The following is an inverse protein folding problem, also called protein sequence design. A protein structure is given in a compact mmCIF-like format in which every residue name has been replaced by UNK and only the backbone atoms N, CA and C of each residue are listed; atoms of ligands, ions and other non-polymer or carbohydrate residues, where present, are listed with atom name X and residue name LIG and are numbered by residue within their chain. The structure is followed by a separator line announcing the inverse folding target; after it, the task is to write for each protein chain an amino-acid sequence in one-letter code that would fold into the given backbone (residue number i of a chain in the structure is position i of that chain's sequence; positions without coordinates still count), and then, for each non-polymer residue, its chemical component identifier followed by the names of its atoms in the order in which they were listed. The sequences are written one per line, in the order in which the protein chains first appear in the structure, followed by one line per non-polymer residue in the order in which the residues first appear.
data_IF_122260763930
#
_entry.id   IF_122260763930
#
_cell.length_a   1.000
_cell.length_b   1.000
_cell.length_c   1.000
_cell.angle_alpha   90.00
_cell.angle_beta   90.00
_cell.angle_gamma   90.00
#
_symmetry.space_group_name_H-M   'P 1'
#
loop_
_entity.id
_entity.type
_entity.pdbx_description
1 polymer ?
#
# COMPACT_ATOMS: atom_id res chain seq x y z
N UNK A 1 -7.55 -19.95 -23.24
CA UNK A 1 -7.04 -19.42 -21.58
C UNK A 1 -7.86 -19.08 -20.57
N UNK A 2 -7.73 -19.13 -19.12
CA UNK A 2 -8.34 -18.84 -18.01
C UNK A 2 -8.21 -17.68 -18.19
N UNK A 3 -9.40 -16.87 -18.28
CA UNK A 3 -9.29 -15.66 -17.71
C UNK A 3 -9.26 -15.15 -16.69
N UNK A 4 -8.14 -13.96 -16.58
CA UNK A 4 -7.59 -13.91 -15.50
C UNK A 4 -8.48 -12.72 -14.78
N UNK A 5 -8.43 -13.23 -13.15
CA UNK A 5 -9.34 -12.29 -12.64
C UNK A 5 -8.82 -11.29 -12.17
N UNK A 6 -9.29 -10.15 -12.23
CA UNK A 6 -9.71 -8.91 -12.11
C UNK A 6 -9.89 -8.74 -10.97
N UNK A 7 -8.49 -7.93 -9.90
CA UNK A 7 -8.70 -7.84 -8.62
C UNK A 7 -9.21 -6.10 -8.23
N UNK A 8 -8.82 -5.35 -9.42
CA UNK A 8 -8.92 -3.91 -9.34
C UNK A 8 -9.55 -3.37 -10.82
N UNK A 9 -10.49 -2.58 -10.70
CA UNK A 9 -10.59 -2.07 -12.20
C UNK A 9 -11.10 -0.28 -12.18
N UNK A 10 -10.41 0.13 -12.71
CA UNK A 10 -10.58 1.55 -13.09
C UNK A 10 -11.41 2.18 -13.93
N UNK A 11 -12.08 2.79 -14.17
CA UNK A 11 -13.57 3.29 -15.12
C UNK A 11 -13.47 4.81 -15.56
N UNK A 12 -13.08 5.00 -16.29
CA UNK A 12 -13.06 6.67 -16.22
C UNK A 12 -12.96 7.83 -15.23
N UNK A 13 -11.93 7.20 -14.25
CA UNK A 13 -11.24 8.08 -13.11
C UNK A 13 -11.07 9.52 -13.38
N UNK A 14 -11.65 10.50 -12.60
CA UNK A 14 -10.96 11.57 -12.42
C UNK A 14 -10.99 11.90 -11.33
N UNK A 15 -10.28 12.82 -10.98
CA UNK A 15 -9.48 13.54 -9.67
C UNK A 15 -9.21 14.64 -9.56
N UNK A 16 -9.75 15.57 -8.79
CA UNK A 16 -9.64 16.87 -9.39
C UNK A 16 -9.66 17.74 -7.91
N UNK A 17 -8.92 18.85 -7.53
CA UNK A 17 -8.76 19.31 -6.49
C UNK A 17 -8.98 21.08 -6.90
N UNK A 18 -9.09 21.31 -5.32
CA UNK A 18 -9.99 22.93 -5.34
C UNK A 18 -11.63 22.96 -5.81
N UNK A 19 -11.56 23.96 -5.54
CA UNK A 19 -13.12 24.90 -6.46
C UNK A 19 -12.76 26.13 -6.89
N UNK A 20 -14.07 26.24 -7.96
CA UNK A 20 -14.04 27.65 -8.91
C UNK A 20 -12.39 27.81 -9.95
N UNK A 21 -12.03 28.93 -9.91
CA UNK A 21 -10.83 29.30 -10.72
C UNK A 21 -9.78 29.13 -10.08
N UNK A 22 -9.52 28.04 -9.04
CA UNK A 22 -8.32 27.08 -8.60
C UNK A 22 -8.12 25.60 -8.31
N UNK A 23 -9.48 25.23 -9.50
CA UNK A 23 -9.84 24.10 -9.54
C UNK A 23 -8.37 23.73 -10.71
N UNK A 24 -7.59 22.14 -10.27
CA UNK A 24 -6.64 21.57 -10.79
C UNK A 24 -7.31 20.26 -10.74
N UNK A 25 -7.14 19.31 -12.18
CA UNK A 25 -7.26 17.96 -12.27
C UNK A 25 -5.58 17.38 -12.19
N UNK A 26 -6.22 16.46 -11.58
CA UNK A 26 -5.34 15.26 -11.02
C UNK A 26 -5.15 14.53 -11.81
N UNK A 27 -6.03 14.04 -12.30
CA UNK A 27 -6.25 12.80 -12.94
C UNK A 27 -7.47 12.74 -14.03
N UNK A 28 -6.98 12.53 -15.52
CA UNK A 28 -8.30 13.09 -16.33
C UNK A 28 -8.86 11.38 -16.91
N UNK A 29 -10.13 11.17 -17.53
CA UNK A 29 -10.18 9.85 -17.64
C UNK A 29 -9.35 8.56 -17.49
N UNK A 30 -9.08 8.44 -16.33
CA UNK A 30 -7.76 7.09 -16.38
C UNK A 30 -8.46 5.90 -16.58
N UNK A 31 -8.39 4.84 -17.34
CA UNK A 31 -8.57 3.38 -17.20
C UNK A 31 -7.80 2.39 -17.28
N UNK A 32 -7.80 1.12 -16.22
CA UNK A 32 -6.81 0.18 -16.45
C UNK A 32 -7.45 -0.66 -15.35
N UNK A 33 -6.97 -1.87 -15.44
CA UNK A 33 -7.14 -3.17 -14.71
C UNK A 33 -6.41 -3.57 -14.18
N UNK A 34 -5.92 -4.47 -13.17
CA UNK A 34 -4.87 -4.95 -12.58
C UNK A 34 -5.27 -6.76 -12.10
N UNK A 35 -4.86 -7.03 -12.41
CA UNK A 35 -4.89 -8.50 -12.01
C UNK A 35 -4.33 -9.35 -11.32
N UNK A 36 -5.11 -10.07 -10.27
CA UNK A 36 -4.95 -11.05 -9.13
C UNK A 36 -3.55 -11.22 -9.38
N UNK A 37 -2.73 -11.46 -8.11
CA UNK A 37 -0.97 -11.89 -8.49
C UNK A 37 -0.27 -11.57 -9.18
N UNK A 38 -0.61 -10.26 -9.66
CA UNK A 38 0.48 -9.22 -10.66
C UNK A 38 0.74 -8.23 -9.97
N UNK A 39 2.09 -8.08 -10.25
CA UNK A 39 2.82 -6.51 -10.25
C UNK A 39 2.60 -5.48 -11.20
N UNK A 40 1.48 -4.62 -11.14
CA UNK A 40 0.82 -3.65 -12.28
C UNK A 40 2.08 -2.64 -11.96
N UNK A 41 2.69 -1.77 -12.86
CA UNK A 41 3.68 -0.64 -12.47
C UNK A 41 3.12 0.66 -13.15
N UNK A 42 2.67 1.67 -12.73
CA UNK A 42 2.70 3.15 -12.68
C UNK A 42 3.69 3.89 -12.65
N UNK A 43 4.12 4.46 -13.57
CA UNK A 43 5.09 5.21 -14.66
C UNK A 43 5.04 6.13 -14.85
N UNK A 44 5.71 7.30 -14.56
CA UNK A 44 5.44 8.96 -15.40
C UNK A 44 6.25 9.71 -14.50
N UNK A 45 6.35 11.18 -14.68
CA UNK A 45 7.03 12.31 -14.17
C UNK A 45 6.12 12.64 -12.70
N UNK A 46 7.18 13.23 -11.63
CA UNK A 46 6.72 13.42 -10.59
C UNK A 46 5.22 14.77 -10.58
N UNK A 47 4.51 14.59 -10.28
CA UNK A 47 3.01 15.47 -10.46
C UNK A 47 2.26 14.85 -11.24
N UNK A 48 2.63 13.54 -12.14
CA UNK A 48 1.35 13.56 -13.11
C UNK A 48 0.64 12.27 -12.33
N UNK A 49 0.03 12.54 -11.22
CA UNK A 49 -0.69 12.14 -10.74
C UNK A 49 -0.77 10.22 -10.07
N UNK A 50 -0.15 9.85 -10.22
CA UNK A 50 0.51 8.58 -10.07
C UNK A 50 -0.20 7.79 -8.06
N UNK A 51 0.30 8.60 -7.36
CA UNK A 51 0.13 9.22 -6.14
C UNK A 51 -1.30 9.09 -5.50
N UNK A 52 -1.98 10.13 -6.65
CA UNK A 52 -3.32 10.47 -6.37
C UNK A 52 -4.04 9.54 -6.47
N UNK A 53 -4.17 8.54 -8.01
CA UNK A 53 -4.93 7.13 -7.98
C UNK A 53 -4.80 6.35 -6.93
N UNK A 54 -3.38 6.09 -6.19
CA UNK A 54 -2.66 4.64 -5.24
C UNK A 54 -3.35 5.45 -4.02
N UNK A 55 -3.47 6.36 -3.42
CA UNK A 55 -4.45 6.91 -2.80
C UNK A 55 -6.12 7.23 -2.66
N UNK A 56 -6.77 7.23 -3.79
CA UNK A 56 -8.11 6.87 -4.24
C UNK A 56 -8.52 5.33 -4.65
N UNK A 57 -7.50 4.33 -4.57
CA UNK A 57 -7.83 3.42 -4.56
C UNK A 57 -7.75 2.79 -2.92
N UNK A 58 -6.92 3.25 -2.24
CA UNK A 58 -6.86 3.18 -0.74
C UNK A 58 -8.10 4.21 -0.39
N UNK A 59 -9.12 4.55 -0.84
CA UNK A 59 -9.99 5.29 -0.25
C UNK A 59 -9.55 6.60 0.92
N UNK A 60 -8.15 7.42 0.65
CA UNK A 60 -7.94 8.33 1.07
C UNK A 60 -8.41 9.82 0.71
N UNK A 61 -8.33 9.35 -0.98
CA UNK A 61 -8.60 10.76 -2.02
C UNK A 61 -9.81 10.67 -2.05
N UNK A 62 -11.07 11.35 -2.10
CA UNK A 62 -12.29 11.23 -2.98
C UNK A 62 -11.63 11.41 -4.22
N UNK A 63 -12.83 10.78 -5.17
CA UNK A 63 -13.31 11.06 -6.86
C UNK A 63 -14.20 11.89 -6.48
N UNK A 64 -13.35 12.44 -7.80
CA UNK A 64 -14.13 13.50 -8.85
C UNK A 64 -15.59 13.16 -9.61
N UNK A 65 -15.37 11.91 -10.43
CA UNK A 65 -15.98 11.71 -11.51
C UNK A 65 -15.37 9.80 -11.56
N UNK A 66 -15.86 8.90 -12.32
CA UNK A 66 -15.77 7.61 -13.03
C UNK A 66 -15.70 6.59 -11.24
N UNK A 67 -15.25 5.53 -11.87
CA UNK A 67 -15.04 4.49 -10.71
C UNK A 67 -14.37 3.44 -10.57
N UNK A 68 -14.21 3.30 -9.05
CA UNK A 68 -13.15 2.18 -8.91
C UNK A 68 -13.85 0.47 -8.59
N UNK A 69 -13.50 -0.08 -8.45
CA UNK A 69 -13.86 -1.65 -8.67
C UNK A 69 -12.51 -2.38 -7.99
N UNK A 70 -12.92 -3.30 -6.76
CA UNK A 70 -12.46 -4.40 -5.92
C UNK A 70 -13.10 -5.38 -6.43
N UNK A 71 -12.67 -6.41 -6.61
CA UNK A 71 -13.16 -7.65 -7.51
C UNK A 71 -15.05 -7.57 -7.11
N UNK A 72 -14.83 -6.81 -8.45
CA UNK A 72 -15.79 -6.02 -8.97
C UNK A 72 -17.13 -5.47 -8.69
N UNK A 73 -16.54 -5.44 -7.31
CA UNK A 73 -17.91 -4.12 -6.12
C UNK A 73 -16.93 -3.05 -6.36
N UNK A 74 -18.05 -2.01 -6.62
CA UNK A 74 -17.69 -0.42 -6.34
C UNK A 74 -17.54 0.20 -5.30
N UNK A 75 -15.87 0.69 -4.97
CA UNK A 75 -15.31 1.06 -3.97
C UNK A 75 -15.48 2.31 -3.79
N UNK A 76 -15.45 3.74 -4.73
CA UNK A 76 -15.45 4.90 -4.49
C UNK A 76 -17.20 5.47 -3.83
N UNK A 77 -16.50 6.36 -3.45
CA UNK A 77 -18.20 7.35 -2.94
C UNK A 77 -18.81 6.45 -1.75
N UNK A 78 -19.79 6.58 -1.76
CA UNK A 78 -20.66 6.07 -0.85
C UNK A 78 -20.87 4.38 -0.85
N UNK A 79 -20.75 3.80 0.13
CA UNK A 79 -20.43 2.38 0.09
C UNK A 79 -21.10 1.68 1.61
N UNK A 80 -21.51 0.24 1.46
CA UNK A 80 -21.65 -0.10 2.87
C UNK A 80 -20.47 -0.06 3.86
N UNK A 81 -20.68 -0.45 5.33
CA UNK A 81 -19.65 -0.46 6.21
C UNK A 81 -19.23 -1.94 6.08
N UNK A 82 -19.76 -2.73 5.96
CA UNK A 82 -19.38 -4.01 5.30
C UNK A 82 -18.24 -3.55 4.35
N UNK A 83 -18.54 -3.18 2.91
CA UNK A 83 -17.76 -3.44 2.00
C UNK A 83 -16.62 -2.58 2.50
N UNK A 84 -16.64 -1.11 3.12
CA UNK A 84 -15.93 -0.12 3.76
C UNK A 84 -14.88 -0.96 4.30
N UNK A 85 -15.18 -1.85 5.71
CA UNK A 85 -14.47 -2.48 6.55
C UNK A 85 -13.61 -3.90 5.88
N UNK A 86 -13.77 -4.33 4.64
CA UNK A 86 -13.46 -5.23 3.87
C UNK A 86 -12.06 -4.26 3.00
N UNK A 87 -12.41 -3.30 2.29
CA UNK A 87 -11.55 -2.40 1.59
C UNK A 87 -10.25 -2.09 2.10
N UNK A 88 -10.79 -1.44 3.63
CA UNK A 88 -9.71 -0.69 4.73
C UNK A 88 -8.73 -1.99 5.02
N UNK A 89 -8.80 -3.67 5.22
CA UNK A 89 -8.43 -4.70 5.45
C UNK A 89 -7.56 -5.22 4.36
N UNK A 90 -8.30 -5.29 3.56
CA UNK A 90 -7.59 -6.02 1.85
C UNK A 90 -6.92 -4.86 0.97
N UNK A 91 -7.45 -3.63 1.04
CA UNK A 91 -6.10 -2.51 0.45
C UNK A 91 -5.37 -1.88 1.44
N UNK A 92 -4.09 -2.04 1.07
CA UNK A 92 -3.29 -1.20 1.69
C UNK A 92 -2.28 -0.45 1.45
N UNK A 93 -1.64 0.53 1.52
CA UNK A 93 -0.86 1.26 1.34
C UNK A 93 0.55 1.11 1.77
N UNK A 94 1.70 1.13 1.39
CA UNK A 94 3.24 2.10 1.36
C UNK A 94 3.27 2.65 0.95
N UNK A 95 3.76 3.99 2.20
CA UNK A 95 4.57 5.33 2.13
C UNK A 95 5.50 5.33 1.00
N UNK A 96 5.64 6.51 0.25
CA UNK A 96 6.66 6.84 -0.19
C UNK A 96 7.97 7.15 1.05
N UNK A 97 7.37 7.91 1.72
CA UNK A 97 8.42 8.63 3.09
C UNK A 97 8.05 7.70 4.17
N UNK A 98 9.17 7.21 4.45
CA UNK A 98 8.62 6.27 6.29
C UNK A 98 8.88 6.97 6.87
N UNK A 99 9.45 8.19 7.21
CA UNK A 99 9.61 8.91 8.25
C UNK A 99 8.19 9.88 8.31
N UNK A 100 7.60 10.62 7.02
CA UNK A 100 6.19 11.16 7.82
C UNK A 100 5.10 10.00 7.45
N UNK A 101 5.47 8.93 7.68
CA UNK A 101 4.36 8.32 7.81
C UNK A 101 4.14 7.58 9.01
N UNK A 102 5.45 7.31 9.92
CA UNK A 102 5.29 6.50 11.32
C UNK A 102 5.07 7.47 11.83
N UNK A 103 4.69 7.40 13.30
CA UNK A 103 4.23 8.14 14.45
C UNK A 103 5.84 7.88 15.04
N UNK A 104 6.69 9.13 15.63
CA UNK A 104 7.86 8.75 16.07
C UNK A 104 7.69 8.55 17.90
N UNK A 105 6.56 9.40 17.87
CA UNK A 105 6.45 8.82 19.40
C UNK A 105 5.59 8.00 19.94
N UNK A 106 5.12 6.49 19.12
CA UNK A 106 4.90 5.31 19.18
C UNK A 106 6.28 4.25 19.23
N UNK A 107 5.70 3.14 19.84
CA UNK A 107 6.34 1.93 19.70
C UNK A 107 6.01 1.41 18.46
N UNK A 108 7.46 0.27 17.73
CA UNK A 108 7.51 -0.06 16.62
C UNK A 108 5.56 -1.17 16.66
N UNK A 109 6.02 -1.67 17.87
CA UNK A 109 4.91 -3.09 18.10
C UNK A 109 3.50 -2.14 17.76
N UNK A 110 2.70 -1.11 18.62
CA UNK A 110 2.16 -0.53 18.65
C UNK A 110 1.59 0.33 17.10
N UNK A 111 2.79 0.81 16.56
CA UNK A 111 2.42 1.48 14.58
C UNK A 111 2.28 -0.23 13.75
N UNK A 112 2.64 -1.07 14.18
CA UNK A 112 2.38 -2.01 13.15
C UNK A 112 0.66 -2.72 14.03
N UNK A 113 1.03 -2.78 15.11
CA UNK A 113 -0.56 -3.29 15.58
C UNK A 113 -1.70 -2.23 15.72
N UNK A 114 -1.81 -1.03 14.95
CA UNK A 114 -2.68 -0.01 14.99
C UNK A 114 -3.77 -0.40 14.24
N UNK A 115 -3.31 -0.94 12.79
CA UNK A 115 -4.66 -1.20 12.26
C UNK A 115 -5.16 -2.43 12.88
N UNK A 116 -5.07 -3.63 13.46
CA UNK A 116 -5.69 -4.48 14.25
C UNK A 116 -6.31 -4.07 15.47
N UNK A 117 -6.12 -3.09 16.07
CA UNK A 117 -6.47 -2.63 17.04
C UNK A 117 -7.84 -1.50 17.02
N UNK A 118 -7.32 -0.88 15.82
CA UNK A 118 -8.76 0.29 15.32
C UNK A 118 -10.28 -0.47 14.80
N UNK A 119 -9.59 -1.56 14.09
CA UNK A 119 -10.75 -2.23 13.21
C UNK A 119 -10.39 -3.58 14.43
N UNK A 120 -10.67 -3.70 15.11
CA UNK A 120 -10.42 -4.96 15.87
C UNK A 120 -10.11 -6.35 15.74
N UNK A 121 -9.29 -6.55 14.86
CA UNK A 121 -8.73 -7.67 13.76
C UNK A 121 -8.36 -8.75 15.05
N UNK A 122 -8.27 -8.39 16.48
CA UNK A 122 -7.46 -9.90 16.96
C UNK A 122 -8.33 -10.42 18.09
N UNK A 123 -8.11 -11.71 18.60
CA UNK A 123 -8.72 -12.75 19.43
C UNK A 123 -8.67 -11.83 20.69
N UNK A 124 -7.55 -11.21 21.18
CA UNK A 124 -6.84 -11.67 22.47
C UNK A 124 -5.71 -10.90 22.32
N UNK A 125 -5.08 -10.43 23.56
CA UNK A 125 -3.59 -10.00 23.60
C UNK A 125 -2.67 -10.80 23.02
N UNK A 126 -2.75 -11.73 23.19
CA UNK A 126 -1.62 -13.01 22.64
C UNK A 126 -1.96 -13.10 21.54
N UNK A 127 -3.07 -13.14 20.79
CA UNK A 127 -3.09 -12.95 19.24
C UNK A 127 -2.76 -12.09 18.61
N UNK A 128 -3.17 -10.43 19.36
CA UNK A 128 -2.47 -9.54 18.61
C UNK A 128 -1.08 -9.42 18.64
N UNK A 129 -0.03 -10.00 20.13
CA UNK A 129 1.37 -9.85 20.17
C UNK A 129 2.07 -11.20 19.14
N UNK A 130 1.18 -11.79 18.96
CA UNK A 130 1.79 -12.95 18.26
C UNK A 130 1.82 -12.38 16.68
N UNK A 131 0.60 -11.55 15.98
CA UNK A 131 0.68 -11.09 14.65
C UNK A 131 1.47 -9.94 14.51
N UNK A 132 1.65 -9.59 15.62
CA UNK A 132 2.60 -8.40 15.73
C UNK A 132 4.05 -9.04 15.03
N UNK A 133 4.23 -9.78 15.83
CA UNK A 133 5.60 -10.41 16.18
C UNK A 133 6.34 -11.11 14.57
N UNK A 134 5.24 -11.66 14.29
CA UNK A 134 5.18 -12.49 12.89
C UNK A 134 5.06 -11.53 12.03
N UNK A 135 4.62 -10.44 11.52
CA UNK A 135 4.40 -9.03 10.90
C UNK A 135 6.09 -8.96 10.56
N UNK A 136 6.89 -8.44 12.06
CA UNK A 136 7.85 -8.17 11.61
C UNK A 136 8.83 -9.06 11.51
N UNK A 137 8.96 -10.33 11.96
CA UNK A 137 9.63 -11.05 11.31
C UNK A 137 9.84 -11.61 9.80
N UNK A 138 8.64 -11.55 9.43
CA UNK A 138 8.42 -11.84 8.00
C UNK A 138 9.07 -10.74 6.77
N UNK A 139 9.53 -9.57 7.51
CA UNK A 139 10.00 -8.26 6.89
C UNK A 139 11.40 -8.66 7.31
N UNK A 140 12.29 -9.12 8.20
CA UNK A 140 13.37 -9.27 8.53
C UNK A 140 13.78 -8.52 9.85
N UNK A 141 12.48 -7.95 10.52
CA UNK A 141 13.44 -7.42 11.86
C UNK A 141 13.10 -8.49 13.16
N UNK A 142 14.17 -7.72 13.93
CA UNK A 142 14.10 -8.96 15.03
C UNK A 142 13.38 -8.59 16.40
N UNK A 143 12.69 -9.39 17.00
CA UNK A 143 10.97 -9.24 18.06
C UNK A 143 11.76 -8.50 18.94
N UNK A 144 12.48 -7.98 19.40
CA UNK A 144 13.17 -7.07 20.29
C UNK A 144 12.90 -5.44 19.80
N UNK A 145 13.21 -5.21 18.49
CA UNK A 145 12.62 -4.08 18.16
C UNK A 145 11.50 -3.44 18.16
N UNK A 146 10.87 -4.63 18.69
CA UNK A 146 8.98 -3.96 18.92
C UNK A 146 8.84 -3.08 20.24
N UNK A 147 9.64 -2.87 20.45
CA UNK A 147 9.81 -2.26 22.12
C UNK A 147 10.51 -0.76 21.95
N UNK A 148 11.33 -0.78 20.79
CA UNK A 148 11.84 0.74 20.31
C UNK A 148 10.98 1.44 19.80
N UNK A 149 11.51 2.82 19.05
CA UNK A 149 10.60 3.92 18.48
C UNK A 149 11.73 4.27 16.98
N UNK A 150 10.55 4.56 16.01
CA UNK A 150 10.80 4.81 14.99
C UNK A 150 12.04 5.84 14.44
N UNK A 151 12.89 6.45 15.33
CA UNK A 151 13.91 7.50 15.04
C UNK A 151 15.35 6.34 15.69
N UNK A 152 15.13 5.16 16.49
CA UNK A 152 16.29 4.62 16.61
C UNK A 152 16.92 3.60 15.43
N UNK A 153 15.97 3.40 14.48
CA UNK A 153 16.13 2.93 13.01
C UNK A 153 16.58 3.43 12.03
N UNK A 154 17.41 2.83 10.85
CA UNK A 154 17.61 3.09 10.28
C UNK A 154 16.49 3.28 8.72
N UNK A 155 16.46 4.67 7.45
CA UNK A 155 15.67 4.23 6.67
C UNK A 155 15.19 2.88 6.15
N UNK A 156 15.83 2.25 5.85
CA UNK A 156 15.32 0.85 5.48
C UNK A 156 14.89 0.05 6.38
N UNK A 157 15.08 -0.15 7.72
CA UNK A 157 14.72 -0.54 8.91
C UNK A 157 12.83 0.24 8.64
N UNK A 158 13.32 1.59 9.02
CA UNK A 158 12.05 2.17 9.08
C UNK A 158 10.60 1.81 8.00
N UNK A 159 11.19 1.71 6.62
CA UNK A 159 10.49 1.06 5.65
C UNK A 159 9.94 -0.39 5.91
N UNK A 160 10.72 -1.40 6.46
CA UNK A 160 10.32 -2.50 6.60
C UNK A 160 8.88 -2.14 7.85
N UNK A 161 9.41 -1.08 8.96
CA UNK A 161 8.14 -1.26 9.84
C UNK A 161 6.87 -1.06 8.97
N UNK A 162 7.14 -0.08 7.96
CA UNK A 162 5.78 0.71 6.92
C UNK A 162 4.68 -0.58 6.47
N UNK A 163 6.14 -1.61 5.82
CA UNK A 163 5.90 -2.75 5.14
C UNK A 163 4.89 -3.73 6.34
N UNK A 164 5.73 -3.94 7.52
CA UNK A 164 4.67 -5.09 8.47
C UNK A 164 3.50 -4.53 8.86
N UNK A 165 3.47 -2.77 9.19
CA UNK A 165 2.27 -2.12 9.18
C UNK A 165 1.37 -2.53 8.32
N UNK A 166 1.66 -2.53 6.80
CA UNK A 166 0.58 -3.12 5.59
C UNK A 166 0.36 -4.48 5.91
N UNK A 167 1.43 -5.22 5.75
CA UNK A 167 0.86 -6.90 6.05
C UNK A 167 0.53 -7.29 6.87
N UNK A 168 0.42 -6.95 8.52
CA UNK A 168 -0.21 -7.70 9.46
C UNK A 168 -2.12 -7.21 9.11
N UNK A 169 -2.55 -6.35 8.36
CA UNK A 169 -3.59 -6.40 7.75
C UNK A 169 -4.15 -7.95 7.21
N UNK A 170 -3.32 -8.85 7.04
CA UNK A 170 -2.91 -9.36 5.25
C UNK A 170 -4.04 -9.24 4.59
N UNK A 171 -3.76 -7.84 3.33
CA UNK A 171 -4.03 -7.63 2.65
C UNK A 171 -4.21 -8.23 1.10
N UNK A 172 -4.88 -8.30 0.30
CA UNK A 172 -4.72 -9.01 -1.45
C UNK A 172 -4.12 -7.77 -1.96
N UNK A 173 -4.39 -6.84 -1.74
CA UNK A 173 -3.87 -5.72 -3.06
C UNK A 173 -3.04 -4.74 -2.14
N UNK A 174 -1.73 -4.41 -2.30
CA UNK A 174 -0.81 -2.95 -2.07
C UNK A 174 -0.57 -2.24 -3.38
N UNK A 175 -0.83 -0.71 -2.29
CA UNK A 175 -0.24 0.05 -3.12
C UNK A 175 0.74 0.27 -2.89
N UNK A 176 1.94 0.42 -3.31
CA UNK A 176 3.36 1.09 -3.35
C UNK A 176 4.12 1.56 -4.01
N UNK A 177 3.76 3.01 -3.26
CA UNK A 177 4.12 4.64 -3.56
C UNK A 177 5.56 4.71 -3.58
N UNK A 178 6.25 4.74 -4.41
CA UNK A 178 7.58 4.74 -4.34
C UNK A 178 8.73 4.31 -3.41
N UNK A 179 8.29 2.72 -2.79
CA UNK A 179 8.42 2.67 -1.69
C UNK A 179 10.11 2.72 -1.16
N UNK A 180 10.89 2.83 -2.56
CA UNK A 180 12.51 2.51 -2.48
C UNK A 180 13.19 3.79 -2.58
N UNK A 181 12.48 4.88 -2.83
CA UNK A 181 12.79 5.92 -3.63
C UNK A 181 13.93 7.36 -2.10
N UNK A 182 13.43 7.31 -1.42
CA UNK A 182 14.26 7.70 0.07
C UNK A 182 15.47 6.61 0.41
N UNK A 183 15.73 5.59 0.26
CA UNK A 183 16.91 4.56 0.47
C UNK A 183 18.16 4.24 -0.69
N UNK A 184 19.17 3.99 -0.13
CA UNK A 184 20.42 3.99 -0.24
C UNK A 184 20.54 2.71 -1.69
N UNK A 185 21.61 2.44 -2.73
CA UNK A 185 21.26 1.85 -3.73
C UNK A 185 21.09 -0.18 -2.96
N UNK A 186 22.09 -0.02 -1.73
CA UNK A 186 22.39 -2.15 -1.04
C UNK A 186 20.49 -1.80 -0.63
N UNK A 187 20.17 -1.02 0.20
CA UNK A 187 18.81 -1.23 0.77
C UNK A 187 17.60 -1.61 -0.17
N UNK A 188 17.74 -0.71 -1.46
CA UNK A 188 16.38 -0.79 -2.30
C UNK A 188 16.62 -2.02 -3.22
N UNK A 189 17.87 -2.97 -3.05
CA UNK A 189 17.47 -4.00 -3.33
C UNK A 189 16.69 -5.00 -2.54
N UNK A 190 17.13 -4.94 -1.09
CA UNK A 190 16.62 -5.55 -0.64
C UNK A 190 15.01 -5.08 -0.32
N UNK A 191 14.60 -4.29 -0.47
CA UNK A 191 13.51 -4.16 -0.19
C UNK A 191 12.10 -4.66 -1.41
N UNK A 192 12.65 -4.60 -2.69
CA UNK A 192 12.80 -4.66 -3.75
C UNK A 192 12.56 -6.40 -3.82
N UNK A 193 13.24 -7.31 -3.21
CA UNK A 193 13.27 -8.62 -2.93
C UNK A 193 12.55 -9.23 -2.08
N UNK A 194 11.97 -8.30 -1.29
CA UNK A 194 11.47 -8.54 -0.01
C UNK A 194 10.07 -8.67 -0.24
N UNK A 195 9.57 -7.32 -1.12
CA UNK A 195 8.10 -7.02 -1.67
C UNK A 195 7.86 -8.41 -2.94
N UNK A 196 8.79 -9.24 -3.73
CA UNK A 196 8.84 -9.64 -4.39
C UNK A 196 8.77 -11.47 -3.73
N UNK A 197 9.28 -11.45 -2.51
CA UNK A 197 8.73 -12.44 -1.59
C UNK A 197 7.52 -12.79 -1.27
N UNK A 198 7.01 -11.67 -1.07
CA UNK A 198 5.83 -11.65 -0.40
C UNK A 198 4.70 -11.78 -1.20
N UNK A 199 4.98 -11.18 -2.80
CA UNK A 199 3.89 -11.26 -3.81
C UNK A 199 3.73 -12.92 -3.94
N UNK A 200 5.16 -13.88 -3.84
CA UNK A 200 4.69 -15.12 -3.79
C UNK A 200 4.56 -15.82 -2.83
N UNK A 201 4.61 -15.96 -1.75
CA UNK A 201 4.14 -16.38 -0.09
C UNK A 201 2.27 -16.06 0.32
N UNK A 202 2.50 -15.04 -0.19
CA UNK A 202 1.20 -14.76 0.54
C UNK A 202 0.35 -14.57 -1.39
N UNK A 203 0.65 -14.40 -2.24
CA UNK A 203 0.05 -14.24 -3.25
C UNK A 203 -0.76 -12.71 -3.99
N UNK A 204 0.21 -11.55 -2.98
CA UNK A 204 -0.35 -10.00 -3.31
C UNK A 204 -0.12 -9.89 -4.58
N UNK A 205 -1.14 -8.67 -5.05
CA UNK A 205 -1.29 -8.35 -5.83
C UNK A 205 -0.94 -6.65 -5.63
N UNK A 206 -0.13 -5.88 -6.47
CA UNK A 206 0.43 -4.77 -6.35
C UNK A 206 -0.28 -3.94 -7.63
N UNK A 207 -0.42 -2.94 -7.00
CA UNK A 207 0.21 -1.35 -7.50
C UNK A 207 1.47 -0.55 -7.13
N UNK A 208 2.52 -0.71 -8.49
CA UNK A 208 3.98 -0.24 -8.12
C UNK A 208 4.29 1.00 -8.74
N UNK A 209 4.19 2.19 -7.99
CA UNK A 209 4.38 3.47 -8.49
C UNK A 209 6.16 3.47 -8.83
N UNK A 210 6.20 4.01 -9.76
CA UNK A 210 7.82 3.99 -9.49
C UNK A 210 7.88 5.64 -10.38
N UNK A 211 9.46 6.07 -10.29
CA UNK A 211 9.91 6.56 -11.39
C UNK A 211 11.02 6.46 -11.95
N UNK A 212 11.70 5.07 -11.79
CA UNK A 212 12.89 4.53 -12.11
C UNK A 212 12.39 3.38 -12.76
N UNK A 213 12.77 3.48 -14.49
CA UNK A 213 12.02 1.92 -15.60
C UNK A 213 13.22 1.22 -14.92
N UNK A 214 14.65 1.29 -14.79
CA UNK A 214 15.51 -0.32 -14.19
C UNK A 214 14.69 -0.90 -12.72
N UNK A 215 14.18 -0.13 -12.23
CA UNK A 215 13.08 -0.54 -10.95
C UNK A 215 12.27 -1.37 -11.50
N UNK A 216 11.13 -0.85 -12.70
CA UNK A 216 9.99 -1.19 -12.93
C UNK A 216 10.00 -2.16 -13.67
N UNK A 217 11.06 -2.27 -14.65
CA UNK A 217 11.74 -4.03 -15.47
C UNK A 217 12.30 -4.83 -14.71
N UNK A 218 12.42 -4.82 -13.08
CA UNK A 218 12.65 -5.57 -12.17
C UNK A 218 11.71 -6.03 -11.72
N UNK A 219 10.79 -5.62 -10.93
CA UNK A 219 9.55 -5.99 -10.23
C UNK A 219 7.92 -6.21 -11.17
N UNK A 220 7.93 -5.80 -12.22
CA UNK A 220 6.92 -5.40 -12.72
C UNK A 220 6.40 -6.62 -13.75
N UNK A 221 5.38 -6.84 -13.83
CA UNK A 221 4.48 -8.07 -14.96
C UNK A 221 4.35 -7.06 -15.65
N UNK A 222 3.62 -5.97 -15.66
CA UNK A 222 2.91 -5.02 -16.88
C UNK A 222 3.42 -3.46 -16.25
#
# INVERSE_FOLDING_TARGET
MAEREKLIELKDLQITFGSGKKKFVAVDHVNFDIYKGETFSLVGESGSGKTTIGRAICRINPTSGGDIFFKGQKINGKISKELDREVIRKVQMIFQDPMASLNERAKVEYIVAEGLLNHHLYKDQNDLHEKVMNALHEVGLLPEFASRFPHEFSGGQRQRIGIARALVMEPEFIVADEPISALDVSIRAQVLNLLNSMKKSRGLTYLFIAHDLSVVQYISDR
#
